data_IF_737676089879
#
_entry.id   IF_737676089879
#
_cell.length_a   1.000
_cell.length_b   1.000
_cell.length_c   1.000
_cell.angle_alpha   90.00
_cell.angle_beta   90.00
_cell.angle_gamma   90.00
#
_symmetry.space_group_name_H-M   'P 1'
#
loop_
_entity.id
_entity.type
_entity.pdbx_description
1 polymer ?
#
# COMPACT_ATOMS: atom_id res chain seq x y z
N UNK A 1 -16.15 15.15 5.26
CA UNK A 1 -16.35 14.11 4.51
C UNK A 1 -15.15 12.79 4.57
N UNK A 2 -15.41 12.15 4.74
CA UNK A 2 -13.57 10.53 4.91
C UNK A 2 -13.50 10.79 3.48
N UNK A 3 -11.98 10.87 3.78
CA UNK A 3 -11.38 10.66 2.75
C UNK A 3 -10.36 9.53 2.76
N UNK A 4 -10.71 8.30 1.95
CA UNK A 4 -10.25 6.91 1.37
C UNK A 4 -8.76 7.38 1.13
N UNK A 5 -7.95 6.71 1.84
CA UNK A 5 -6.55 7.18 0.85
C UNK A 5 -6.01 5.51 0.80
N UNK A 6 -5.44 5.37 -0.37
CA UNK A 6 -5.15 3.72 -0.64
C UNK A 6 -3.29 3.86 -0.64
N UNK A 7 -2.71 2.69 -0.30
CA UNK A 7 -1.43 2.59 -0.25
C UNK A 7 -1.28 1.09 -0.79
N UNK A 8 -0.17 0.90 -1.36
CA UNK A 8 0.31 -0.66 -1.69
C UNK A 8 1.56 -0.92 -0.32
N UNK A 9 1.12 -1.97 0.15
CA UNK A 9 2.81 -2.98 0.68
C UNK A 9 2.93 -3.68 0.09
N UNK A 10 4.85 -3.59 0.19
CA UNK A 10 5.14 -4.76 -0.46
C UNK A 10 5.49 -5.96 0.84
N UNK A 11 4.55 -7.02 0.17
CA UNK A 11 4.85 -8.01 1.10
C UNK A 11 6.00 -8.73 1.15
N UNK A 12 7.13 -8.55 1.04
CA UNK A 12 8.39 -9.10 0.57
C UNK A 12 8.96 -8.57 1.89
N UNK A 13 9.21 -6.77 1.94
CA UNK A 13 10.03 -6.18 2.24
C UNK A 13 9.20 -4.96 2.89
N UNK A 14 8.20 -4.70 2.91
CA UNK A 14 7.46 -3.92 3.52
C UNK A 14 7.36 -2.77 3.40
N UNK A 15 7.74 -2.75 1.67
CA UNK A 15 7.66 -1.01 1.45
C UNK A 15 6.61 -0.50 1.13
N UNK A 16 6.50 1.00 1.15
CA UNK A 16 5.24 1.35 0.88
C UNK A 16 4.68 1.80 -0.20
N UNK A 17 4.15 2.16 -1.08
CA UNK A 17 4.16 3.32 -2.06
C UNK A 17 2.14 3.90 -2.40
N UNK A 18 2.61 5.11 -2.42
CA UNK A 18 0.79 5.41 -2.54
C UNK A 18 -0.18 5.20 -3.92
N UNK A 19 0.72 4.52 -4.65
CA UNK A 19 0.47 3.82 -6.06
C UNK A 19 0.83 2.73 -6.24
N UNK A 20 -0.09 1.88 -7.33
CA UNK A 20 0.67 0.43 -7.58
C UNK A 20 1.60 1.29 -8.24
N UNK A 21 2.95 0.09 -7.96
CA UNK A 21 3.72 -0.59 -8.65
C UNK A 21 3.99 -2.07 -8.95
N UNK A 22 4.60 -1.64 -10.68
CA UNK A 22 4.15 -3.47 -10.78
C UNK A 22 5.33 -4.00 -10.17
N UNK A 23 6.66 -3.57 -10.00
CA UNK A 23 7.79 -3.72 -9.29
C UNK A 23 7.75 -3.36 -8.13
N UNK A 24 8.51 -3.32 -7.17
CA UNK A 24 8.94 -3.28 -5.83
C UNK A 24 10.54 -2.19 -6.18
N UNK A 25 10.46 -1.21 -6.37
CA UNK A 25 11.69 -0.77 -5.89
C UNK A 25 12.72 -1.15 -4.80
N UNK A 26 12.43 -1.62 -3.58
CA UNK A 26 13.16 -2.02 -2.91
C UNK A 26 13.99 -3.38 -2.85
N UNK A 27 12.41 -4.29 -2.94
CA UNK A 27 13.38 -5.70 -3.09
C UNK A 27 13.24 -6.23 -4.59
N UNK A 28 12.70 -5.43 -5.96
CA UNK A 28 12.59 -5.27 -6.80
C UNK A 28 12.07 -6.68 -7.17
N UNK A 29 10.95 -7.10 -6.34
CA UNK A 29 10.24 -8.02 -6.93
C UNK A 29 8.77 -7.49 -7.73
N UNK A 30 8.77 -8.63 -8.17
CA UNK A 30 7.17 -8.00 -8.97
C UNK A 30 5.74 -8.79 -8.53
N UNK A 31 4.73 -8.26 -8.53
CA UNK A 31 3.59 -8.36 -7.63
C UNK A 31 3.79 -8.65 -6.13
N UNK A 32 4.25 -7.77 -5.33
CA UNK A 32 4.48 -7.90 -4.27
C UNK A 32 3.94 -7.00 -3.27
N UNK A 33 3.09 -6.10 -4.15
CA UNK A 33 2.15 -5.03 -3.13
C UNK A 33 1.41 -5.41 -3.56
N UNK A 34 0.38 -5.09 -2.15
CA UNK A 34 -0.81 -5.32 -1.81
C UNK A 34 -1.34 -4.23 -1.90
N UNK A 35 -2.79 -4.02 -1.99
CA UNK A 35 -3.65 -2.71 -1.64
C UNK A 35 -3.80 -2.77 -0.32
N UNK A 36 -3.64 -1.90 0.42
CA UNK A 36 -4.62 -1.02 1.93
C UNK A 36 -4.76 -0.11 1.29
N UNK A 37 -6.22 -0.26 2.15
CA UNK A 37 -6.95 1.02 2.26
C UNK A 37 -6.68 1.93 3.73
N UNK A 38 -6.03 2.91 3.50
CA UNK A 38 -6.00 3.09 5.04
C UNK A 38 -7.13 4.15 5.13
N UNK A 39 -8.00 4.34 5.66
CA UNK A 39 -9.06 5.26 6.23
C UNK A 39 -9.04 5.31 7.20
N UNK A 40 -9.55 6.82 7.62
CA UNK A 40 -9.66 7.22 9.26
C UNK A 40 -10.89 6.71 9.66
N UNK A 41 -11.06 5.50 9.97
CA UNK A 41 -11.84 4.91 10.95
C UNK A 41 -11.93 5.70 12.32
N UNK A 42 -12.76 6.27 12.61
CA UNK A 42 -12.80 6.59 14.13
C UNK A 42 -14.12 6.09 14.73
N UNK A 43 -13.22 4.98 15.45
CA UNK A 43 -14.41 4.19 16.44
C UNK A 43 -14.87 4.70 17.50
N UNK A 44 -16.10 4.15 17.23
CA UNK A 44 -16.46 5.10 18.46
C UNK A 44 -17.37 3.94 19.54
#
# INVERSE_FOLDING_TARGET
MPKVEVKYVCQSCGYESPRWVGKCPECEQWNTLAEEQAFNKITV
#
